data_IF_324166089692
#
_entry.id   IF_324166089692
#
_cell.length_a   1.000
_cell.length_b   1.000
_cell.length_c   1.000
_cell.angle_alpha   90.00
_cell.angle_beta   90.00
_cell.angle_gamma   90.00
#
_symmetry.space_group_name_H-M   'P 1'
#
loop_
_entity.id
_entity.type
_entity.pdbx_description
1 polymer ?
#
# COMPACT_ATOMS: atom_id res chain seq x y z
N UNK A 1 3.70 24.59 19.46
CA UNK A 1 2.56 24.01 18.12
C UNK A 1 1.59 23.33 18.55
N UNK A 2 0.82 23.47 19.54
CA UNK A 2 -0.62 22.84 19.86
C UNK A 2 -0.89 22.87 18.76
N UNK A 3 -1.13 23.64 18.42
CA UNK A 3 -2.82 23.42 16.87
C UNK A 3 -2.58 22.56 16.11
N UNK A 4 -2.08 21.98 15.61
CA UNK A 4 -1.99 20.42 14.88
C UNK A 4 -2.72 19.30 15.47
N UNK A 5 -3.13 19.39 16.38
CA UNK A 5 -3.81 18.14 17.21
C UNK A 5 -4.89 17.87 17.40
N UNK A 6 -5.48 19.49 17.09
CA UNK A 6 -7.31 19.32 17.58
C UNK A 6 -8.51 19.48 16.04
N UNK A 7 -7.70 19.13 14.99
CA UNK A 7 -8.40 18.77 14.21
C UNK A 7 -7.77 17.53 12.97
N UNK A 8 -7.24 16.39 13.41
CA UNK A 8 -7.12 15.67 12.21
C UNK A 8 -7.12 15.62 10.94
N UNK A 9 -8.70 15.73 10.59
CA UNK A 9 -9.03 15.81 9.61
C UNK A 9 -9.37 17.01 8.88
N UNK A 10 -8.92 18.41 9.79
CA UNK A 10 -9.59 19.54 8.92
C UNK A 10 -8.92 19.81 8.14
N UNK A 11 -7.54 19.99 7.67
CA UNK A 11 -6.26 20.01 6.59
C UNK A 11 -7.47 19.21 5.70
N UNK A 12 -7.51 18.25 5.47
CA UNK A 12 -7.70 17.47 4.08
C UNK A 12 -9.32 17.67 3.32
N UNK A 13 -10.30 17.75 4.98
CA UNK A 13 -11.53 18.64 4.58
C UNK A 13 -11.40 19.82 3.47
N UNK A 14 -10.81 20.72 4.57
CA UNK A 14 -10.54 21.95 3.97
C UNK A 14 -9.89 22.22 2.42
N UNK A 15 -9.17 20.92 2.32
CA UNK A 15 -8.27 21.21 0.78
C UNK A 15 -9.53 20.74 -0.24
N UNK A 16 -10.06 19.98 0.17
CA UNK A 16 -11.44 19.48 -0.79
C UNK A 16 -12.46 20.33 -0.69
N UNK A 17 -13.07 20.44 0.09
CA UNK A 17 -13.65 21.66 0.02
C UNK A 17 -13.57 23.14 -0.73
N UNK A 18 -12.26 23.19 -0.66
CA UNK A 18 -11.70 24.19 -1.73
C UNK A 18 -11.60 23.64 -3.09
N UNK A 19 -10.70 22.78 -3.53
CA UNK A 19 -10.85 21.98 -4.66
C UNK A 19 -11.60 21.90 -5.11
N UNK A 20 -12.76 21.51 -4.55
CA UNK A 20 -13.96 20.81 -5.57
C UNK A 20 -14.37 22.14 -5.92
N UNK A 21 -14.70 23.37 -5.37
CA UNK A 21 -15.61 24.38 -6.13
C UNK A 21 -15.19 24.82 -7.46
N UNK A 22 -13.36 25.13 -6.85
CA UNK A 22 -12.27 25.39 -7.62
C UNK A 22 -12.12 24.37 -9.19
N UNK A 23 -12.28 23.40 -8.91
CA UNK A 23 -12.39 22.73 -10.49
C UNK A 23 -13.77 22.85 -10.88
N UNK A 24 -14.98 23.11 -10.52
CA UNK A 24 -15.84 23.27 -10.92
C UNK A 24 -16.33 24.81 -11.54
N UNK A 25 -15.56 25.93 -11.53
CA UNK A 25 -15.58 26.74 -11.27
C UNK A 25 -14.24 27.29 -12.98
N UNK A 26 -12.93 26.84 -12.60
CA UNK A 26 -12.32 26.33 -13.50
C UNK A 26 -12.07 25.25 -14.48
N UNK A 27 -12.96 24.17 -14.53
CA UNK A 27 -12.66 23.05 -15.53
C UNK A 27 -14.14 22.97 -16.22
N UNK A 28 -14.72 22.30 -15.05
CA UNK A 28 -16.37 21.56 -15.73
C UNK A 28 -16.43 21.35 -13.99
N UNK A 29 -18.45 20.97 -14.29
CA UNK A 29 -18.81 20.45 -13.01
C UNK A 29 -18.44 18.95 -12.75
N UNK A 30 -18.38 18.33 -14.03
CA UNK A 30 -18.11 16.93 -14.45
C UNK A 30 -16.42 16.77 -13.97
N UNK A 31 -15.67 17.52 -14.00
CA UNK A 31 -14.40 17.19 -13.23
C UNK A 31 -14.53 17.46 -11.66
N UNK A 32 -15.68 17.97 -11.29
CA UNK A 32 -15.49 18.51 -9.99
C UNK A 32 -16.15 17.26 -9.11
N UNK A 33 -17.09 16.87 -10.13
CA UNK A 33 -17.90 15.42 -9.53
C UNK A 33 -16.39 13.84 -9.29
N UNK A 34 -15.71 14.08 -10.87
CA UNK A 34 -14.84 13.07 -10.66
C UNK A 34 -13.67 12.98 -9.53
N UNK A 35 -13.53 14.59 -9.12
CA UNK A 35 -12.70 14.66 -7.82
C UNK A 35 -13.49 14.01 -6.82
N UNK A 36 -14.53 14.60 -6.73
CA UNK A 36 -15.22 13.73 -5.11
C UNK A 36 -15.06 12.75 -5.46
N UNK A 37 -15.25 11.97 -6.52
CA UNK A 37 -15.63 10.74 -6.71
C UNK A 37 -13.83 9.46 -6.35
N UNK A 38 -13.25 10.54 -6.98
CA UNK A 38 -11.35 10.06 -6.59
C UNK A 38 -10.89 10.20 -4.97
N UNK A 39 -11.58 11.47 -4.67
CA UNK A 39 -11.07 11.27 -3.04
C UNK A 39 -12.26 10.82 -2.10
N UNK A 40 -13.34 10.12 -2.35
CA UNK A 40 -14.06 9.27 -1.63
C UNK A 40 -13.20 8.23 -1.62
N UNK A 41 -12.74 7.77 -3.09
CA UNK A 41 -12.10 6.56 -2.91
C UNK A 41 -10.90 6.53 -2.03
N UNK A 42 -10.12 7.51 -2.36
CA UNK A 42 -8.65 7.66 -2.02
C UNK A 42 -8.85 7.58 -0.25
N UNK A 43 -9.85 8.25 0.15
CA UNK A 43 -10.39 7.82 1.62
C UNK A 43 -10.84 6.57 2.00
N UNK A 44 -10.95 5.76 1.38
CA UNK A 44 -11.62 4.99 1.44
C UNK A 44 -10.16 3.86 1.85
N UNK A 45 -9.81 4.10 0.50
CA UNK A 45 -7.57 3.40 0.29
C UNK A 45 -6.98 3.46 1.54
N UNK A 46 -7.01 4.80 1.94
CA UNK A 46 -6.56 5.49 3.04
C UNK A 46 -6.49 4.73 4.15
N UNK A 47 -7.66 4.60 4.76
CA UNK A 47 -8.58 3.78 5.85
C UNK A 47 -7.45 2.37 6.07
N UNK A 48 -7.02 1.62 5.00
CA UNK A 48 -6.60 0.64 5.11
C UNK A 48 -5.35 0.59 4.94
N UNK A 49 -4.67 1.34 4.35
CA UNK A 49 -3.22 1.43 4.83
C UNK A 49 -2.85 2.03 5.77
N UNK A 50 -3.37 2.94 6.40
CA UNK A 50 -2.81 3.73 7.82
C UNK A 50 -2.32 2.88 8.73
N UNK A 51 -3.24 1.86 8.77
CA UNK A 51 -2.81 1.05 10.26
C UNK A 51 -1.70 0.67 9.91
N UNK A 52 -1.29 -0.33 8.95
CA UNK A 52 0.38 -0.75 8.67
C UNK A 52 1.32 0.45 8.95
N UNK A 53 0.81 1.53 8.21
CA UNK A 53 1.96 2.44 8.40
C UNK A 53 1.97 3.11 9.81
N UNK A 54 1.45 3.16 10.77
CA UNK A 54 1.07 3.70 11.88
C UNK A 54 1.82 2.17 12.61
N UNK A 55 2.13 1.49 12.31
CA UNK A 55 2.89 0.37 12.80
C UNK A 55 4.07 0.55 12.83
N UNK A 56 4.70 1.10 11.64
CA UNK A 56 6.11 0.84 11.83
C UNK A 56 6.05 2.50 12.24
N UNK A 57 4.76 3.52 12.07
CA UNK A 57 5.59 4.49 12.57
C UNK A 57 5.85 4.47 14.29
N UNK A 58 5.12 3.72 15.13
CA UNK A 58 5.25 3.22 16.54
C UNK A 58 6.70 2.68 16.51
N UNK A 59 7.46 2.30 15.79
CA UNK A 59 9.17 1.99 15.87
C UNK A 59 9.84 2.67 15.66
N UNK A 60 9.93 3.76 15.36
CA UNK A 60 10.54 4.75 14.55
C UNK A 60 10.27 5.85 16.36
N UNK A 61 11.88 6.08 16.42
CA UNK A 61 12.34 7.47 17.53
C UNK A 61 11.41 8.94 17.11
N UNK A 62 11.48 9.54 18.02
CA UNK A 62 10.50 11.04 18.12
C UNK A 62 10.81 11.60 16.72
N UNK A 63 11.75 12.35 16.09
CA UNK A 63 12.19 12.85 15.53
C UNK A 63 12.04 12.07 13.95
N UNK A 64 12.10 11.42 14.32
CA UNK A 64 12.25 10.51 12.45
C UNK A 64 10.27 10.39 12.14
N UNK A 65 9.89 9.87 13.60
CA UNK A 65 8.41 9.50 13.27
C UNK A 65 7.55 11.21 12.89
N UNK A 66 7.96 12.22 13.42
CA UNK A 66 7.34 12.91 13.18
C UNK A 66 7.58 13.26 11.49
N UNK A 67 8.65 13.20 11.02
CA UNK A 67 8.96 13.30 9.65
C UNK A 67 8.15 12.71 9.05
N UNK A 68 8.25 11.12 9.14
CA UNK A 68 7.24 10.15 8.46
C UNK A 68 6.12 10.27 8.40
N UNK A 69 5.27 10.90 9.51
CA UNK A 69 3.94 11.07 9.62
C UNK A 69 4.12 12.30 9.50
N UNK A 70 4.43 13.42 8.58
CA UNK A 70 4.22 14.48 8.04
C UNK A 70 4.90 14.73 6.27
N UNK A 71 6.18 14.50 6.32
CA UNK A 71 6.13 14.51 4.65
C UNK A 71 6.43 13.31 3.99
N UNK A 72 7.41 12.77 4.89
CA UNK A 72 7.65 11.21 4.44
C UNK A 72 6.43 10.15 4.32
N UNK A 73 5.40 10.36 4.54
CA UNK A 73 4.25 9.33 3.92
C UNK A 73 3.51 10.69 2.45
N UNK A 74 3.33 11.69 2.39
CA UNK A 74 3.00 12.09 0.96
C UNK A 74 3.85 12.16 0.30
N UNK A 75 4.88 12.61 0.36
CA UNK A 75 5.88 12.08 -0.49
C UNK A 75 6.13 11.09 -1.07
N UNK A 76 6.23 9.76 -0.29
CA UNK A 76 5.96 8.32 -0.41
C UNK A 76 4.56 7.92 -1.39
N UNK A 77 3.67 8.50 -1.09
CA UNK A 77 2.15 8.32 -1.56
C UNK A 77 2.38 8.66 -3.33
N UNK A 78 2.88 10.33 -3.54
CA UNK A 78 2.80 10.93 -4.31
C UNK A 78 3.73 10.15 -5.20
N UNK A 79 5.12 10.02 -5.02
CA UNK A 79 6.32 9.21 -5.81
C UNK A 79 5.83 7.74 -6.18
N UNK A 80 5.14 6.88 -5.53
CA UNK A 80 4.69 5.64 -6.09
C UNK A 80 3.67 5.58 -6.77
N UNK A 81 3.00 6.69 -7.07
CA UNK A 81 1.69 7.19 -6.89
C UNK A 81 2.00 7.78 -8.86
N UNK A 82 2.29 8.95 -8.67
CA UNK A 82 2.75 9.90 -9.91
C UNK A 82 3.86 9.60 -10.85
N UNK A 83 5.02 9.10 -10.19
CA UNK A 83 6.46 9.05 -11.19
C UNK A 83 6.48 7.17 -11.13
N UNK A 84 6.06 6.18 -10.60
CA UNK A 84 5.46 4.53 -10.85
C UNK A 84 5.43 4.00 -12.04
N UNK A 85 3.67 4.69 -12.04
CA UNK A 85 3.21 3.98 -13.39
C UNK A 85 4.24 4.49 -14.59
N UNK A 86 4.77 5.88 -15.05
CA UNK A 86 5.59 6.31 -15.92
C UNK A 86 6.34 5.66 -15.55
N UNK A 87 7.24 5.26 -14.53
CA UNK A 87 8.52 4.51 -14.69
C UNK A 87 8.59 3.32 -15.11
N UNK A 88 7.35 2.83 -14.72
CA UNK A 88 7.28 1.35 -15.59
C UNK A 88 6.76 1.33 -16.39
N UNK A 89 6.24 2.35 -17.19
CA UNK A 89 5.81 2.46 -18.61
C UNK A 89 7.52 2.30 -19.08
N UNK A 90 8.40 3.24 -19.07
CA UNK A 90 9.57 3.59 -19.46
C UNK A 90 10.59 2.49 -19.78
N UNK A 91 10.70 1.25 -18.27
CA UNK A 91 11.33 0.25 -18.41
C UNK A 91 10.73 -0.55 -19.61
N UNK A 92 9.24 -0.69 -19.64
CA UNK A 92 8.67 -1.76 -20.14
C UNK A 92 9.13 -1.42 -21.54
N UNK A 93 8.65 -0.43 -22.19
CA UNK A 93 8.93 -0.41 -23.42
C UNK A 93 10.15 0.29 -23.75
N UNK A 94 10.92 0.41 -22.91
CA UNK A 94 12.15 0.73 -22.96
C UNK A 94 12.54 2.37 -23.64
N UNK A 95 11.50 3.05 -23.31
CA UNK A 95 11.39 4.81 -23.94
C UNK A 95 11.75 5.42 -22.68
N UNK A 96 12.40 6.40 -23.19
CA UNK A 96 12.59 7.15 -22.09
C UNK A 96 11.49 7.96 -20.72
N UNK A 97 11.66 8.02 -19.58
CA UNK A 97 11.07 8.48 -18.42
C UNK A 97 10.57 9.56 -19.09
N UNK A 98 11.01 11.04 -19.74
CA UNK A 98 10.17 11.67 -19.81
C UNK A 98 8.98 11.90 -20.87
N UNK A 99 9.37 10.83 -22.07
CA UNK A 99 8.11 10.39 -22.79
C UNK A 99 7.24 9.50 -22.32
N UNK A 100 7.26 9.03 -21.25
CA UNK A 100 6.60 8.21 -20.88
C UNK A 100 5.87 9.20 -19.82
N UNK A 101 6.42 9.65 -19.29
CA UNK A 101 5.23 11.09 -18.54
C UNK A 101 4.51 12.01 -19.26
N UNK A 102 5.26 12.25 -20.85
CA UNK A 102 4.43 12.77 -21.70
C UNK A 102 3.17 12.13 -22.10
N UNK A 103 3.44 10.89 -22.28
CA UNK A 103 2.59 9.99 -22.91
C UNK A 103 1.76 9.53 -21.88
N UNK A 104 1.22 9.61 -20.53
CA UNK A 104 0.57 9.91 -19.62
C UNK A 104 -0.18 11.19 -19.12
N UNK A 105 0.64 12.34 -19.99
CA UNK A 105 -0.43 13.39 -19.63
C UNK A 105 -1.22 13.53 -21.09
N UNK A 106 -0.62 13.49 -22.12
CA UNK A 106 -1.05 13.98 -23.09
C UNK A 106 -1.32 12.76 -24.28
N UNK A 107 -1.00 11.55 -23.86
CA UNK A 107 -1.80 10.45 -24.19
C UNK A 107 -2.17 8.92 -23.74
N UNK A 108 -3.04 9.83 -23.28
CA UNK A 108 -3.28 8.59 -22.28
C UNK A 108 -4.20 7.06 -22.39
N UNK A 109 -4.43 6.98 -23.45
CA UNK A 109 -5.21 5.56 -24.58
C UNK A 109 -4.06 4.84 -24.58
N UNK A 110 -2.87 5.60 -25.21
CA UNK A 110 -1.44 4.50 -25.75
C UNK A 110 -0.67 4.20 -24.05
N UNK A 111 -0.68 5.30 -23.52
CA UNK A 111 0.03 5.00 -22.00
C UNK A 111 -0.98 3.98 -21.25
N UNK A 112 -2.19 3.56 -21.52
CA UNK A 112 -3.16 2.74 -20.89
C UNK A 112 -2.69 0.95 -21.29
N UNK A 113 -2.54 1.15 -22.93
CA UNK A 113 -1.77 -0.06 -23.54
C UNK A 113 -0.88 -0.20 -23.09
N UNK A 114 0.18 0.83 -22.62
CA UNK A 114 1.55 0.04 -22.43
C UNK A 114 2.07 -0.15 -21.14
N UNK A 115 1.04 0.51 -20.34
CA UNK A 115 0.82 -0.16 -19.29
C UNK A 115 -0.04 -1.58 -18.80
N UNK A 116 -0.38 -1.21 -19.67
CA UNK A 116 -1.35 -2.87 -19.69
C UNK A 116 -0.80 -3.83 -20.14
N UNK A 117 0.39 -4.10 -21.11
CA UNK A 117 1.34 -4.41 -21.48
C UNK A 117 2.54 -4.98 -20.16
N UNK A 118 2.72 -3.88 -19.47
CA UNK A 118 3.93 -4.18 -18.33
C UNK A 118 2.77 -4.80 -16.76
N UNK A 119 1.78 -4.79 -17.17
CA UNK A 119 1.06 -5.77 -16.12
C UNK A 119 1.32 -6.86 -15.29
N UNK A 120 1.68 -7.85 -16.28
CA UNK A 120 1.92 -9.04 -15.78
C UNK A 120 3.05 -8.81 -15.15
N UNK A 121 4.29 -8.58 -15.21
CA UNK A 121 5.93 -8.21 -14.77
C UNK A 121 5.75 -7.83 -13.57
N UNK A 122 4.67 -6.28 -13.47
CA UNK A 122 4.73 -5.20 -12.36
C UNK A 122 3.08 -6.50 -11.39
N UNK A 123 2.84 -6.91 -11.38
CA UNK A 123 1.75 -8.05 -10.64
C UNK A 123 2.86 -9.30 -10.06
N UNK A 124 3.17 -10.10 -11.01
CA UNK A 124 4.66 -11.00 -10.62
C UNK A 124 5.70 -10.37 -9.72
N UNK A 125 5.95 -9.18 -9.87
CA UNK A 125 7.07 -8.57 -8.81
C UNK A 125 6.44 -8.30 -7.29
N UNK A 126 5.43 -7.40 -7.67
CA UNK A 126 4.54 -7.14 -6.51
C UNK A 126 4.19 -8.43 -5.87
N UNK A 127 3.83 -9.39 -6.37
CA UNK A 127 3.12 -10.54 -5.72
C UNK A 127 3.65 -10.65 -5.27
N UNK A 128 5.41 -11.68 -5.19
CA UNK A 128 6.40 -11.98 -4.71
C UNK A 128 7.21 -10.69 -3.46
N UNK A 129 6.81 -9.86 -3.72
CA UNK A 129 7.70 -8.69 -3.07
C UNK A 129 6.77 -8.65 -1.59
N UNK A 130 5.51 -8.34 -2.04
CA UNK A 130 4.41 -8.62 -0.84
C UNK A 130 4.17 -9.86 -0.17
N UNK A 131 4.58 -11.02 -1.02
CA UNK A 131 4.67 -12.05 0.10
C UNK A 131 5.80 -12.60 0.87
N UNK A 132 7.24 -12.49 0.39
CA UNK A 132 7.88 -12.05 1.25
C UNK A 132 8.02 -10.96 2.31
N UNK A 133 6.91 -9.87 2.49
CA UNK A 133 6.70 -8.90 3.75
C UNK A 133 5.94 -9.70 4.43
N UNK A 134 4.81 -10.58 3.80
CA UNK A 134 3.77 -10.97 4.75
C UNK A 134 4.52 -12.67 5.37
N UNK A 135 5.09 -13.65 4.51
CA UNK A 135 6.03 -14.16 5.52
C UNK A 135 6.75 -14.40 6.22
N UNK A 136 7.67 -12.87 6.06
CA UNK A 136 8.25 -12.61 7.60
C UNK A 136 7.45 -12.30 8.57
N UNK A 137 6.15 -11.56 8.90
CA UNK A 137 5.43 -11.72 9.33
C UNK A 137 4.75 -12.92 10.04
N UNK A 138 4.67 -13.66 8.94
CA UNK A 138 3.80 -15.37 9.26
C UNK A 138 4.67 -16.59 10.46
N UNK A 139 6.02 -16.51 9.46
CA UNK A 139 6.56 -17.56 9.96
C UNK A 139 7.55 -17.11 11.17
N UNK A 140 7.44 -15.61 12.24
CA UNK A 140 8.07 -14.89 13.14
C UNK A 140 7.85 -16.11 14.98
N UNK A 141 8.87 -16.51 14.89
CA UNK A 141 8.89 -17.53 16.20
C UNK A 141 8.85 -16.19 17.02
N UNK A 142 9.03 -15.14 17.60
CA UNK A 142 9.24 -14.33 18.59
C UNK A 142 7.72 -14.19 18.60
N UNK A 143 6.68 -14.20 17.97
CA UNK A 143 5.44 -14.32 18.11
C UNK A 143 4.19 -15.45 18.69
N UNK A 144 5.69 -16.68 18.73
CA UNK A 144 4.48 -17.89 18.75
C UNK A 144 4.42 -18.16 20.60
N UNK A 145 4.79 -17.22 21.27
CA UNK A 145 4.71 -16.95 22.78
C UNK A 145 2.99 -16.09 22.91
N UNK A 146 2.45 -15.11 22.02
CA UNK A 146 1.29 -14.15 21.86
C UNK A 146 -0.36 -15.30 22.26
N UNK A 147 -0.82 -14.55 23.74
CA UNK A 147 -1.52 -15.62 24.42
C UNK A 147 -2.49 -16.10 24.05
N UNK A 148 -3.30 -14.86 22.69
CA UNK A 148 -4.21 -15.36 21.79
C UNK A 148 -3.88 -14.77 20.44
N UNK A 149 -3.39 -15.91 19.65
CA UNK A 149 -3.20 -15.07 17.57
C UNK A 149 -4.41 -15.01 17.50
N UNK A 150 -4.57 -14.41 16.07
CA UNK A 150 -5.39 -13.43 15.62
C UNK A 150 -6.52 -15.14 14.85
N UNK A 151 -5.73 -15.90 14.36
CA UNK A 151 -6.72 -17.06 13.63
C UNK A 151 -6.50 -18.41 14.61
N UNK A 152 -5.93 -17.89 15.82
CA UNK A 152 -5.73 -19.04 16.98
C UNK A 152 -4.46 -20.63 16.79
N UNK A 153 -4.89 -21.38 16.36
CA UNK A 153 -3.63 -22.59 16.64
C UNK A 153 -3.14 -22.60 15.12
N UNK A 154 -3.82 -22.27 13.97
CA UNK A 154 -3.04 -22.52 13.01
C UNK A 154 -1.89 -21.20 12.53
N UNK A 155 -2.28 -19.92 13.08
CA UNK A 155 -1.25 -19.18 12.92
C UNK A 155 -0.21 -19.41 14.20
N UNK A 156 -0.38 -19.90 15.15
CA UNK A 156 0.70 -20.65 16.09
C UNK A 156 1.22 -21.71 15.76
N UNK A 157 1.00 -22.61 14.28
CA UNK A 157 1.92 -23.35 14.18
C UNK A 157 2.18 -22.91 12.93
N UNK A 158 2.08 -21.97 12.29
CA UNK A 158 2.81 -20.95 10.85
C UNK A 158 3.93 -20.48 11.69
N UNK A 159 3.73 -19.78 12.77
CA UNK A 159 4.86 -19.33 13.48
C UNK A 159 6.37 -20.14 14.04
N UNK A 160 5.53 -20.73 14.38
CA UNK A 160 7.05 -22.28 14.65
C UNK A 160 7.73 -23.15 13.77
N UNK A 161 7.91 -22.33 12.82
CA UNK A 161 9.05 -22.43 11.54
C UNK A 161 10.27 -22.53 12.27
N UNK A 162 11.08 -23.15 12.27
CA UNK A 162 12.75 -23.36 12.94
C UNK A 162 13.63 -22.68 11.60
N UNK A 163 13.11 -22.31 10.63
CA UNK A 163 14.08 -21.77 9.45
C UNK A 163 12.93 -20.44 8.81
N UNK A 164 12.82 -19.49 9.45
CA UNK A 164 11.60 -18.50 8.64
C UNK A 164 11.80 -17.90 7.47
N UNK A 165 13.45 -17.64 7.46
CA UNK A 165 13.84 -17.10 6.09
C UNK A 165 13.92 -18.14 4.72
N UNK A 166 13.96 -19.47 5.22
CA UNK A 166 14.35 -20.08 4.13
C UNK A 166 12.58 -21.06 3.42
N UNK A 167 11.93 -20.63 4.49
CA UNK A 167 10.81 -20.79 4.40
C UNK A 167 9.33 -19.65 3.68
N UNK A 168 10.12 -19.02 3.91
CA UNK A 168 9.69 -17.46 3.50
C UNK A 168 9.88 -17.65 1.73
N UNK A 169 11.48 -17.54 1.12
CA UNK A 169 12.00 -17.47 0.34
C UNK A 169 11.42 -18.81 -0.32
N UNK A 170 11.69 -20.28 0.05
CA UNK A 170 11.24 -21.44 -0.82
C UNK A 170 10.26 -21.17 -1.14
N UNK A 171 8.81 -20.49 -0.51
CA UNK A 171 7.56 -20.86 -0.60
C UNK A 171 7.45 -19.26 -2.34
N UNK A 172 8.12 -18.38 -2.09
CA UNK A 172 7.92 -17.37 -2.58
C UNK A 172 8.58 -18.16 -4.16
N UNK A 173 9.56 -18.44 -4.47
CA UNK A 173 10.02 -19.15 -5.23
C UNK A 173 9.18 -20.24 -5.63
N UNK A 174 8.56 -21.50 -4.84
CA UNK A 174 7.74 -22.23 -5.51
C UNK A 174 6.85 -21.86 -5.98
N UNK A 175 5.95 -20.52 -5.59
CA UNK A 175 4.42 -19.65 -6.27
C UNK A 175 4.98 -19.37 -7.13
N UNK A 176 6.21 -18.55 -7.12
CA UNK A 176 6.37 -17.83 -8.73
C UNK A 176 6.72 -18.65 -9.68
N UNK A 177 7.29 -19.66 -9.42
CA UNK A 177 7.50 -20.60 -10.75
C UNK A 177 6.13 -21.49 -10.90
N UNK A 178 5.95 -21.57 -9.95
CA UNK A 178 4.04 -22.27 -10.38
C UNK A 178 3.28 -20.92 -11.21
N UNK A 179 3.01 -19.67 -10.65
CA UNK A 179 2.64 -18.77 -11.49
C UNK A 179 3.57 -18.66 -13.10
N UNK A 180 4.61 -18.22 -12.67
CA UNK A 180 5.36 -18.37 -14.35
C UNK A 180 4.80 -19.29 -15.00
N UNK A 181 4.96 -20.26 -14.99
CA UNK A 181 4.03 -22.09 -15.52
C UNK A 181 2.66 -21.39 -15.92
N UNK A 182 1.85 -20.91 -15.42
CA UNK A 182 0.49 -20.89 -15.26
C UNK A 182 0.22 -19.85 -16.02
N UNK A 183 1.32 -18.69 -16.53
CA UNK A 183 0.81 -17.33 -17.36
C UNK A 183 0.99 -17.61 -18.91
N UNK A 184 0.34 -17.14 -19.23
CA UNK A 184 0.17 -16.67 -20.68
C UNK A 184 1.34 -17.36 -21.61
N UNK A 185 1.87 -17.78 -22.67
CA UNK A 185 3.22 -17.89 -23.25
C UNK A 185 4.19 -16.54 -23.13
N UNK A 186 3.06 -15.44 -24.15
CA UNK A 186 3.85 -14.53 -24.01
C UNK A 186 4.48 -13.84 -22.53
N UNK A 187 3.77 -13.79 -21.84
CA UNK A 187 4.57 -13.53 -20.29
C UNK A 187 5.16 -13.95 -19.35
N UNK A 188 5.58 -15.60 -19.93
CA UNK A 188 6.28 -16.33 -18.80
C UNK A 188 7.22 -15.65 -18.61
N UNK A 189 7.84 -15.42 -19.51
CA UNK A 189 9.67 -15.20 -19.02
C UNK A 189 9.74 -13.91 -18.63
N UNK A 190 8.49 -12.67 -18.68
CA UNK A 190 8.54 -11.28 -17.87
C UNK A 190 8.21 -11.37 -16.49
N UNK A 191 7.19 -12.96 -16.15
CA UNK A 191 6.49 -12.77 -14.93
C UNK A 191 7.83 -13.70 -14.02
N UNK A 192 8.27 -14.78 -14.82
CA UNK A 192 9.57 -15.23 -13.86
C UNK A 192 10.46 -14.18 -13.32
N UNK A 193 11.05 -12.92 -15.03
CA UNK A 193 12.04 -12.10 -14.38
C UNK A 193 11.61 -11.35 -13.57
N UNK A 194 10.60 -10.76 -13.22
CA UNK A 194 9.92 -9.77 -12.54
C UNK A 194 9.78 -10.19 -10.77
N UNK A 195 9.53 -11.61 -10.71
CA UNK A 195 9.31 -11.94 -10.02
C UNK A 195 10.82 -12.55 -9.16
N UNK A 196 11.90 -12.89 -9.83
CA UNK A 196 13.30 -12.57 -9.49
C UNK A 196 13.56 -11.18 -8.93
N UNK A 197 13.39 -10.67 -9.73
CA UNK A 197 13.40 -8.79 -9.60
C UNK A 197 12.95 -8.32 -8.03
N UNK A 198 11.54 -8.69 -7.92
CA UNK A 198 10.75 -8.34 -6.87
C UNK A 198 11.60 -9.58 -5.48
N UNK A 199 11.46 -10.42 -5.61
CA UNK A 199 12.66 -11.13 -4.28
C UNK A 199 14.09 -10.16 -4.40
N UNK A 200 14.72 -10.12 -5.33
CA UNK A 200 15.70 -9.15 -5.01
C UNK A 200 15.59 -7.77 -4.64
N UNK A 201 14.67 -6.63 -5.05
CA UNK A 201 14.10 -5.76 -4.03
C UNK A 201 13.62 -5.66 -2.82
N UNK A 202 13.21 -7.17 -2.23
CA UNK A 202 12.92 -7.38 -1.11
C UNK A 202 14.26 -7.55 -0.19
N UNK A 203 15.12 -8.27 -1.02
CA UNK A 203 15.98 -8.50 -0.08
C UNK A 203 17.67 -7.46 0.27
N UNK A 204 17.11 -6.54 -0.96
CA UNK A 204 18.32 -5.69 -1.33
C UNK A 204 17.75 -4.34 -0.07
N UNK A 205 16.48 -4.29 -0.21
CA UNK A 205 15.66 -3.35 1.29
C UNK A 205 16.07 -3.44 2.35
N UNK A 206 15.57 -5.12 2.32
CA UNK A 206 16.10 -6.08 4.11
C UNK A 206 17.33 -5.73 4.62
N UNK A 207 18.80 -5.81 2.75
CA UNK A 207 20.07 -5.52 3.21
C UNK A 207 19.85 -4.24 3.88
N UNK A 208 19.65 -3.40 3.07
CA UNK A 208 19.81 -1.67 3.75
C UNK A 208 19.56 -1.43 5.01
N UNK A 209 18.14 -1.91 5.44
CA UNK A 209 17.64 -1.80 6.38
C UNK A 209 19.07 -2.26 7.86
N UNK A 210 19.05 -3.50 7.49
CA UNK A 210 20.04 -4.31 8.30
C UNK A 210 21.29 -3.54 8.76
N UNK A 211 22.31 -3.00 7.43
CA UNK A 211 23.25 -1.85 7.37
C UNK A 211 22.83 -0.83 8.24
N UNK A 212 21.63 -0.04 8.31
CA UNK A 212 21.65 1.34 8.72
C UNK A 212 21.31 0.71 10.15
N UNK A 213 20.98 -0.29 10.55
CA UNK A 213 21.10 -0.14 11.99
C UNK A 213 22.54 -1.49 12.69
N UNK A 214 23.25 -2.10 11.49
CA UNK A 214 24.53 -2.71 12.41
C UNK A 214 25.71 -1.34 12.22
N UNK A 215 26.06 -0.93 13.81
CA UNK A 215 27.02 0.22 14.22
C UNK A 215 26.55 1.39 15.19
N UNK A 216 27.57 2.08 15.66
CA UNK A 216 27.39 2.82 16.84
C UNK A 216 25.89 3.57 16.94
N UNK A 217 25.17 3.80 17.65
CA UNK A 217 23.57 4.08 17.79
C UNK A 217 22.79 5.62 17.64
N UNK A 218 24.66 6.54 17.75
CA UNK A 218 24.24 7.84 17.93
C UNK A 218 23.91 8.80 16.27
N UNK A 219 24.20 7.89 15.05
CA UNK A 219 23.85 8.51 14.23
C UNK A 219 22.49 8.86 13.53
N UNK A 220 22.27 9.88 13.39
CA UNK A 220 20.67 10.09 13.37
C UNK A 220 20.00 9.71 12.10
N UNK A 221 21.00 10.26 11.04
CA UNK A 221 20.84 9.70 9.35
C UNK A 221 20.18 8.42 9.71
N UNK A 222 20.98 7.17 10.07
CA UNK A 222 21.11 6.06 9.46
C UNK A 222 19.15 5.68 10.22
N UNK A 223 19.02 5.81 10.91
CA UNK A 223 17.12 5.22 11.36
C UNK A 223 16.35 6.26 10.38
N UNK A 224 16.49 7.38 9.70
CA UNK A 224 15.99 7.90 8.71
C UNK A 224 16.20 6.99 7.62
N UNK A 225 17.08 6.80 7.02
CA UNK A 225 17.60 5.26 6.16
C UNK A 225 16.31 4.24 6.32
N UNK A 226 16.81 4.12 8.05
CA UNK A 226 15.59 2.40 7.96
C UNK A 226 14.66 2.81 7.68
N UNK A 227 13.85 3.87 8.63
CA UNK A 227 12.46 4.28 7.99
C UNK A 227 12.08 4.40 6.90
N UNK A 228 13.17 5.07 5.65
CA UNK A 228 12.42 4.88 4.72
C UNK A 228 12.73 3.57 3.92
N UNK A 229 13.43 2.93 4.37
CA UNK A 229 12.94 1.43 3.73
C UNK A 229 11.98 1.02 3.74
N UNK A 230 11.48 0.46 5.21
CA UNK A 230 10.00 -0.13 5.76
C UNK A 230 8.91 1.08 5.06
N UNK A 231 9.24 2.70 5.06
CA UNK A 231 7.75 3.67 4.18
C UNK A 231 7.85 3.22 2.66
N UNK A 232 9.13 2.81 1.98
CA UNK A 232 9.20 2.63 0.53
C UNK A 232 8.54 1.41 0.23
N UNK A 233 8.66 0.01 1.18
CA UNK A 233 8.62 -1.20 0.82
C UNK A 233 6.76 -1.51 1.40
N UNK A 234 6.13 -0.65 2.46
CA UNK A 234 4.99 -0.44 2.49
C UNK A 234 3.89 0.75 1.28
N UNK A 235 4.68 1.46 0.99
CA UNK A 235 3.65 2.56 -0.25
C UNK A 235 4.00 1.63 -1.40
N UNK A 236 5.03 0.81 -1.42
CA UNK A 236 5.29 0.15 -2.70
C UNK A 236 4.40 -1.21 -2.61
N UNK A 237 3.95 -1.72 -1.67
CA UNK A 237 3.13 -3.01 -1.81
C UNK A 237 1.29 -2.05 -1.62
N UNK A 238 1.10 -0.80 -1.13
CA UNK A 238 -0.19 -0.04 -1.45
C UNK A 238 -0.21 0.24 -2.74
N UNK A 239 1.11 0.52 -3.31
CA UNK A 239 0.74 0.52 -5.11
C UNK A 239 0.87 -0.05 -5.57
N UNK A 240 1.25 -1.24 -5.56
CA UNK A 240 1.03 -2.75 -6.35
C UNK A 240 -0.73 -3.33 -5.80
N UNK A 241 -1.55 -3.14 -4.80
CA UNK A 241 -2.51 -3.27 -3.99
C UNK A 241 -3.32 -2.71 -4.99
N UNK A 242 -3.26 -1.42 -5.61
CA UNK A 242 -4.00 -0.48 -5.76
C UNK A 242 -3.95 -0.18 -7.48
N UNK A 243 -2.67 0.28 -7.85
CA UNK A 243 -2.76 0.95 -9.29
C UNK A 243 -2.39 -0.60 -10.38
N UNK A 244 -1.75 -1.76 -9.75
CA UNK A 244 -2.09 -2.66 -10.81
C UNK A 244 -3.54 -3.29 -10.94
N UNK A 245 -4.33 -3.78 -9.75
CA UNK A 245 -5.23 -4.31 -9.93
C UNK A 245 -6.31 -3.21 -9.98
N UNK A 246 -6.31 -2.35 -9.99
CA UNK A 246 -7.37 -1.33 -10.51
C UNK A 246 -7.10 -1.32 -12.09
N UNK A 247 -6.23 -1.48 -12.65
CA UNK A 247 -5.88 -1.69 -14.28
C UNK A 247 -6.95 -0.51 -15.16
N UNK A 248 -7.56 0.57 -14.39
CA UNK A 248 -8.38 1.25 -14.94
C UNK A 248 -8.10 2.85 -14.21
N UNK A 249 -7.42 3.36 -15.10
CA UNK A 249 -7.56 4.70 -14.87
C UNK A 249 -8.85 4.99 -16.02
N UNK A 250 -9.48 5.03 -15.28
CA UNK A 250 -11.06 4.93 -15.78
C UNK A 250 -11.66 6.72 -16.19
N UNK A 251 -10.94 6.87 -17.00
CA UNK A 251 -10.82 8.36 -17.40
C UNK A 251 -10.54 8.19 -19.14
N UNK A 252 -10.01 6.53 -19.48
CA UNK A 252 -10.13 6.82 -21.07
C UNK A 252 -11.55 5.75 -21.11
N UNK A 253 -12.76 5.43 -20.66
CA UNK A 253 -14.03 4.93 -21.14
C UNK A 253 -14.91 5.16 -21.32
N UNK A 254 -14.92 7.11 -20.52
CA UNK A 254 -16.17 7.61 -20.61
C UNK A 254 -15.62 8.96 -21.44
N UNK A 255 -17.20 9.32 -22.47
CA UNK A 255 -17.18 10.79 -23.22
C UNK A 255 -17.53 11.47 -22.39
N UNK A 256 -16.34 11.90 -21.18
CA UNK A 256 -16.67 13.05 -20.05
C UNK A 256 -16.51 14.29 -20.41
N UNK A 257 -16.23 14.49 -22.05
CA UNK A 257 -16.19 15.90 -22.72
C UNK A 257 -14.39 16.44 -21.82
N UNK A 258 -13.68 16.13 -21.29
CA UNK A 258 -12.79 16.84 -20.80
C UNK A 258 -11.34 16.50 -21.49
N UNK A 259 -10.83 17.33 -21.39
CA UNK A 259 -9.33 17.08 -22.41
C UNK A 259 -8.30 16.20 -20.79
N UNK A 260 -7.59 15.64 -21.99
CA UNK A 260 -6.83 14.52 -20.99
C UNK A 260 -5.48 15.19 -20.32
N UNK A 261 -5.13 16.71 -20.00
CA UNK A 261 -4.69 16.84 -19.26
C UNK A 261 -5.35 17.64 -18.19
N UNK A 262 -6.71 17.63 -18.01
CA UNK A 262 -7.56 17.51 -16.97
C UNK A 262 -7.66 16.60 -16.49
N UNK A 263 -7.81 15.37 -17.23
CA UNK A 263 -7.94 14.00 -16.30
C UNK A 263 -6.78 13.71 -15.35
N UNK A 264 -5.58 14.29 -15.94
CA UNK A 264 -4.24 13.79 -15.48
C UNK A 264 -4.38 15.12 -14.16
N UNK A 265 -4.71 16.28 -14.27
CA UNK A 265 -4.72 16.91 -13.03
C UNK A 265 -5.83 16.75 -12.20
N UNK A 266 -6.67 16.38 -12.39
CA UNK A 266 -7.65 15.56 -11.57
C UNK A 266 -7.69 14.75 -11.01
N UNK A 267 -6.48 13.68 -11.24
CA UNK A 267 -5.76 12.27 -10.67
C UNK A 267 -5.24 12.74 -9.75
N UNK A 268 -3.75 13.91 -10.56
CA UNK A 268 -3.04 14.16 -9.61
C UNK A 268 -3.42 15.02 -7.80
N UNK A 269 -4.74 15.76 -8.47
CA UNK A 269 -5.03 16.43 -7.29
C UNK A 269 -6.02 15.54 -5.89
N UNK A 270 -6.36 14.67 -6.90
CA UNK A 270 -7.14 13.43 -5.96
C UNK A 270 -6.02 12.57 -5.31
N UNK A 271 -5.00 12.00 -5.70
CA UNK A 271 -3.60 11.61 -5.17
C UNK A 271 -3.31 12.13 -3.98
N UNK A 272 -3.10 13.80 -4.10
CA UNK A 272 -2.48 14.52 -3.26
C UNK A 272 -3.59 14.88 -2.39
N UNK A 273 -4.62 15.07 -2.04
CA UNK A 273 -5.69 15.07 -1.16
C UNK A 273 -5.79 13.53 -0.49
N UNK A 274 -5.97 12.13 -1.07
CA UNK A 274 -5.75 11.21 -0.65
C UNK A 274 -4.47 10.78 0.15
N UNK A 275 -3.62 11.05 -0.23
CA UNK A 275 -1.88 11.29 0.26
C UNK A 275 -2.16 12.11 2.09
N UNK A 276 -2.52 13.06 1.57
CA UNK A 276 -2.53 14.10 2.99
C UNK A 276 -3.93 13.22 4.26
N UNK A 277 -5.00 12.81 3.43
CA UNK A 277 -5.77 12.16 4.05
C UNK A 277 -5.07 10.54 4.99
N UNK A 278 -4.51 9.97 3.95
CA UNK A 278 -3.53 8.61 4.66
C UNK A 278 -2.72 9.01 5.94
N UNK A 279 -1.99 10.10 5.64
CA UNK A 279 -1.06 10.91 6.53
C UNK A 279 -1.30 11.22 7.79
N UNK A 280 -2.88 12.07 7.92
CA UNK A 280 -3.75 12.24 8.65
C UNK A 280 -4.43 11.31 9.77
N UNK A 281 -4.90 10.05 8.96
CA UNK A 281 -5.37 9.11 9.64
C UNK A 281 -4.33 8.29 10.18
N UNK A 282 -2.74 8.36 10.04
CA UNK A 282 -1.65 7.20 10.36
C UNK A 282 -1.38 7.98 11.78
N UNK A 283 -1.02 9.08 11.41
CA UNK A 283 -0.84 9.88 12.67
C UNK A 283 -1.69 9.85 13.86
N UNK A 284 -2.97 9.52 13.47
CA UNK A 284 -3.87 9.89 14.49
C UNK A 284 -4.28 8.22 15.24
N UNK A 285 -3.79 7.15 14.10
CA UNK A 285 -3.24 6.01 14.90
C UNK A 285 -2.49 5.53 15.88
N UNK A 286 -1.51 6.36 15.04
CA UNK A 286 0.08 6.34 15.81
C UNK A 286 -0.18 6.88 17.42
N UNK A 287 -0.79 8.47 17.32
CA UNK A 287 -0.79 8.82 18.57
C UNK A 287 -1.75 8.80 19.69
N UNK A 288 -2.86 7.94 19.24
CA UNK A 288 -3.83 7.57 20.29
C UNK A 288 -3.66 6.23 21.48
N UNK A 289 -2.55 5.56 20.70
CA UNK A 289 -2.00 4.08 20.96
C UNK A 289 -3.16 3.38 20.49
N UNK A 290 -3.38 3.67 19.60
CA UNK A 290 -4.37 2.83 18.48
C UNK A 290 -3.76 0.93 18.38
N UNK A 291 -2.75 1.40 17.71
CA UNK A 291 -2.40 -0.06 17.72
C UNK A 291 -1.94 -1.14 19.22
N UNK A 292 -1.87 -0.48 20.23
CA UNK A 292 -1.43 -1.19 21.67
C UNK A 292 -2.83 -1.52 21.96
N UNK A 293 -3.82 -0.65 21.78
CA UNK A 293 -5.14 -0.86 21.93
C UNK A 293 -6.12 -1.84 21.11
N UNK A 294 -5.89 -2.06 20.14
CA UNK A 294 -6.40 -2.92 19.68
C UNK A 294 -5.19 -4.62 18.95
N UNK A 295 -5.46 -4.94 19.32
CA UNK A 295 -4.78 -6.48 19.88
C UNK A 295 -4.39 -7.37 18.68
N UNK A 296 -5.75 -7.01 17.65
CA UNK A 296 -5.70 -8.38 16.71
C UNK A 296 -5.25 -7.24 15.17
N UNK A 297 -5.64 -5.77 15.26
CA UNK A 297 -5.32 -5.02 14.26
C UNK A 297 -3.69 -5.26 13.25
N UNK A 298 -2.70 -5.33 14.10
CA UNK A 298 -1.27 -5.74 13.33
C UNK A 298 -1.59 -7.22 12.78
N UNK A 299 -2.60 -7.96 13.07
CA UNK A 299 -2.27 -9.01 12.69
C UNK A 299 -3.24 -9.29 11.66
N UNK A 300 -4.44 -8.52 11.35
CA UNK A 300 -5.17 -7.94 10.06
C UNK A 300 -4.72 -7.38 9.07
N UNK A 301 -3.76 -6.22 9.47
CA UNK A 301 -2.69 -5.49 8.59
C UNK A 301 -2.01 -6.67 7.61
N UNK A 302 -1.12 -8.04 8.13
CA UNK A 302 -0.77 -8.28 7.58
C UNK A 302 -1.22 -9.65 6.90
N UNK A 303 -1.91 -9.65 7.29
CA UNK A 303 -3.49 -10.85 6.54
C UNK A 303 -3.75 -9.98 4.86
N UNK A 304 -3.85 -9.13 5.19
CA UNK A 304 -4.51 -8.18 4.03
C UNK A 304 -3.18 -8.24 3.16
N UNK A 305 -1.78 -8.19 3.37
CA UNK A 305 -1.03 -8.23 2.65
C UNK A 305 -0.38 -9.49 2.11
N UNK A 306 -1.12 -10.54 2.70
CA UNK A 306 -1.11 -12.26 2.41
C UNK A 306 -2.32 -12.28 1.14
N UNK A 307 -3.35 -11.98 1.55
CA UNK A 307 -4.33 -12.00 0.59
C UNK A 307 -3.83 -11.19 -0.35
N UNK A 308 -3.46 -9.93 -0.24
CA UNK A 308 -3.25 -9.06 -1.69
C UNK A 308 -1.99 -9.76 -2.82
N UNK A 309 -1.16 -10.54 -1.78
CA UNK A 309 -0.10 -11.67 -2.69
C UNK A 309 -0.74 -12.25 -3.49
N UNK A 310 -1.48 -12.89 -2.87
CA UNK A 310 -2.40 -14.46 -3.68
C UNK A 310 -3.41 -13.42 -5.02
N UNK A 311 -4.02 -12.33 -4.68
CA UNK A 311 -4.93 -11.47 -5.67
C UNK A 311 -3.83 -11.06 -6.29
N UNK A 312 -2.87 -10.70 -6.67
CA UNK A 312 -1.95 -10.58 -7.51
C UNK A 312 -1.70 -11.75 -8.42
N UNK A 313 -1.00 -12.69 -7.58
CA UNK A 313 -0.81 -14.12 -8.32
C UNK A 313 -2.11 -14.17 -9.57
N UNK A 314 -3.29 -14.64 -8.88
CA UNK A 314 -4.60 -14.83 -9.55
C UNK A 314 -4.66 -13.86 -10.25
N UNK A 315 -4.34 -12.24 -10.58
CA UNK A 315 -5.16 -11.18 -11.37
C UNK A 315 -3.78 -11.78 -12.60
N UNK A 316 -2.86 -12.84 -12.89
CA UNK A 316 -1.97 -13.11 -14.02
C UNK A 316 -3.36 -14.20 -14.51
N UNK A 317 -3.92 -14.89 -13.72
CA UNK A 317 -4.67 -15.83 -14.92
C UNK A 317 -6.02 -15.18 -15.07
N UNK A 318 -6.99 -14.27 -13.91
CA UNK A 318 -8.41 -13.99 -14.41
C UNK A 318 -8.16 -12.61 -13.95
N UNK A 319 -8.53 -11.27 -14.89
CA UNK A 319 -9.04 -10.46 -14.40
C UNK A 319 -9.40 -10.11 -13.18
N UNK A 320 -9.32 -9.05 -12.09
CA UNK A 320 -9.49 -8.79 -10.89
C UNK A 320 -9.94 -7.42 -10.37
N UNK A 321 -10.97 -7.10 -10.93
CA UNK A 321 -11.84 -5.70 -10.84
C UNK A 321 -11.11 -5.37 -8.76
N UNK A 322 -10.49 -4.30 -9.18
CA UNK A 322 -10.50 -3.54 -8.01
C UNK A 322 -11.12 -3.32 -6.54
N UNK A 323 -12.58 -3.54 -7.09
CA UNK A 323 -13.62 -3.65 -5.91
C UNK A 323 -13.37 -4.55 -4.85
N UNK A 324 -13.12 -5.78 -5.81
CA UNK A 324 -13.31 -6.91 -4.91
C UNK A 324 -11.93 -6.93 -4.10
N UNK A 325 -10.60 -6.50 -4.87
CA UNK A 325 -9.41 -5.84 -3.91
C UNK A 325 -9.21 -5.33 -2.37
N UNK A 326 -10.14 -4.13 -2.61
CA UNK A 326 -10.58 -3.03 -1.46
C UNK A 326 -11.77 -3.87 -0.88
N UNK A 327 -12.48 -4.71 -1.24
CA UNK A 327 -13.47 -5.48 -0.69
C UNK A 327 -12.87 -6.01 0.54
N UNK A 328 -12.07 -7.23 0.71
CA UNK A 328 -10.93 -7.63 0.79
C UNK A 328 -10.12 -6.98 2.36
N UNK A 329 -9.86 -6.20 2.00
CA UNK A 329 -8.74 -5.24 2.48
C UNK A 329 -9.44 -4.38 3.46
N UNK A 330 -10.76 -3.97 3.45
CA UNK A 330 -11.56 -3.65 4.60
C UNK A 330 -12.66 -4.45 5.42
N UNK A 331 -13.00 -5.77 4.41
CA UNK A 331 -13.51 -7.03 5.51
C UNK A 331 -12.45 -7.75 6.24
N UNK A 332 -10.87 -7.79 5.87
CA UNK A 332 -9.97 -8.12 7.22
C UNK A 332 -9.87 -7.08 7.96
N UNK A 333 -9.41 -5.99 7.77
CA UNK A 333 -9.22 -5.00 8.71
C UNK A 333 -10.58 -4.97 9.57
N UNK A 334 -11.74 -4.64 9.05
CA UNK A 334 -12.50 -4.44 9.89
C UNK A 334 -13.14 -5.62 10.89
N UNK A 335 -13.29 -7.22 9.95
CA UNK A 335 -12.69 -8.06 11.39
C UNK A 335 -11.58 -8.17 12.21
N UNK A 336 -10.45 -7.49 11.84
CA UNK A 336 -9.31 -7.14 13.37
C UNK A 336 -9.54 -5.89 14.33
N UNK A 337 -10.41 -4.84 13.64
CA UNK A 337 -11.47 -4.05 14.31
C UNK A 337 -12.58 -4.68 15.40
N UNK A 338 -13.23 -5.58 14.56
CA UNK A 338 -14.27 -5.73 15.61
C UNK A 338 -13.64 -7.01 16.68
N UNK A 339 -12.66 -7.78 16.46
CA UNK A 339 -12.57 -8.73 17.16
C UNK A 339 -11.16 -8.08 17.91
N UNK A 340 -10.71 -7.21 18.10
CA UNK A 340 -10.22 -6.28 18.93
C UNK A 340 -10.75 -5.34 19.49
N UNK A 341 -12.20 -5.15 19.26
CA UNK A 341 -12.90 -4.31 20.50
C UNK A 341 -13.00 -4.98 21.54
N UNK A 342 -12.84 -4.68 22.87
CA UNK A 342 -13.32 -5.67 23.72
C UNK A 342 -14.96 -5.50 23.77
N UNK A 343 -15.21 -7.35 23.77
CA UNK A 343 -16.85 -7.47 24.35
C UNK A 343 -16.28 -6.93 25.59
N UNK A 344 -16.96 -6.09 26.50
CA UNK A 344 -17.33 -5.98 27.20
C UNK A 344 -18.71 -6.85 27.23
N UNK A 345 -17.87 -7.78 27.73
CA UNK A 345 -19.40 -8.50 28.81
C UNK A 345 -19.86 -7.13 30.13
N UNK A 346 -21.25 -6.74 29.57
CA UNK A 346 -21.83 -5.82 30.75
C UNK A 346 -21.73 -6.21 32.19
N UNK A 347 -20.34 -5.73 32.63
CA UNK A 347 -19.99 -6.31 34.38
C UNK A 347 -21.67 -6.07 34.91
N UNK A 348 -21.72 -7.74 34.93
CA UNK A 348 -22.64 -7.83 35.63
C UNK A 348 -22.20 -7.65 37.43
N UNK A 349 -22.76 -6.92 37.51
CA UNK A 349 -23.33 -6.18 38.63
C UNK A 349 -23.97 -7.39 39.71
N UNK A 350 -23.02 -7.91 40.45
CA UNK A 350 -23.41 -8.92 41.14
C UNK A 350 -22.18 -9.06 41.90
N UNK A 351 -22.21 -8.87 42.92
CA UNK A 351 -23.12 -9.14 44.33
C UNK A 351 -22.53 -7.42 45.04
N UNK A 352 -23.64 -6.98 45.53
CA UNK A 352 -24.48 -6.77 46.94
C UNK A 352 -23.60 -7.76 48.29
#
# INVERSE_FOLDING_TARGET
MRFLTRSSLALPLTLTAAAVPLMWWLVSPAAAFALVALVVLEIAMSIDSSVPMAGIAARLHAPARRVFLSVGLVTGVLVMRLLLPPAAVAVSQAESPADAVTEALVQPALFNEHLGAARPGLAAFGAVFIWLVFTEYLFNIDRAPRPHPWLGRLEAAAARVNRPRIMALGSAVVIASLMSALAPPNDQVVVGVASVTGTLTYLGMRFIGQLALKGDTDAPWRLHVYAATVVFQRALAVFMLFEILDGVYTLSSTDTGLVYLEQAAIAALGVGIGAVYLTRLTSRIDSTNGLSRLRHLKAGAAYVLGVLAVLLWASLIVPIPAGVVGWFGTAIIGAALLTSLPWQRPKRLLTR
#
